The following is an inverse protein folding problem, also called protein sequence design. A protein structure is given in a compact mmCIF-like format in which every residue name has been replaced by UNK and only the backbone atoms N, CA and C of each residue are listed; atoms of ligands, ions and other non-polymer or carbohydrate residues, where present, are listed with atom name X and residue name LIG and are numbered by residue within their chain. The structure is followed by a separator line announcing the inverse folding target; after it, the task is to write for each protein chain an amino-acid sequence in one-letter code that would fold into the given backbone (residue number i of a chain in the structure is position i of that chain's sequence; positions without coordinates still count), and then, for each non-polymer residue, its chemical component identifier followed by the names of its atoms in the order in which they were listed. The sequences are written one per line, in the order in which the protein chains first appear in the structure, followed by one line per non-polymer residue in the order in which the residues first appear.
data_IF_812817096006
#
_entry.id   IF_812817096006
#
_cell.length_a   1.000
_cell.length_b   1.000
_cell.length_c   1.000
_cell.angle_alpha   90.00
_cell.angle_beta   90.00
_cell.angle_gamma   90.00
#
_symmetry.space_group_name_H-M   'P 1'
#
loop_
_entity.id
_entity.type
_entity.pdbx_description
1 polymer ?
#
# COMPACT_ATOMS: atom_id res chain seq x y z
N UNK A 1 24.98 6.65 -15.10
CA UNK A 1 24.25 5.45 -16.03
C UNK A 1 22.83 5.43 -15.88
N UNK A 2 22.05 5.89 -16.65
CA UNK A 2 20.61 6.42 -16.78
C UNK A 2 19.92 5.00 -17.47
N UNK A 3 19.16 4.37 -16.93
CA UNK A 3 18.78 3.03 -16.83
C UNK A 3 17.10 3.55 -17.28
N UNK A 4 16.92 3.88 -18.71
CA UNK A 4 15.90 3.97 -19.32
C UNK A 4 15.09 2.29 -18.82
N UNK A 5 14.06 2.70 -17.94
CA UNK A 5 13.21 1.10 -18.29
C UNK A 5 11.99 1.70 -19.32
N UNK A 6 12.57 1.35 -20.12
CA UNK A 6 11.51 1.43 -21.79
C UNK A 6 11.06 -0.16 -21.91
N UNK A 7 9.87 -0.58 -22.03
CA UNK A 7 9.23 -1.34 -22.03
C UNK A 7 8.12 -1.87 -21.22
N UNK A 8 7.08 -1.58 -21.97
CA UNK A 8 5.95 -2.16 -21.53
C UNK A 8 5.34 -3.71 -21.62
N UNK A 9 6.38 -4.15 -20.83
CA UNK A 9 5.63 -5.69 -20.76
C UNK A 9 4.84 -5.50 -19.69
N UNK A 10 3.34 -6.41 -19.59
CA UNK A 10 2.67 -5.65 -18.04
C UNK A 10 3.47 -6.81 -16.97
N UNK A 11 4.23 -6.11 -15.97
CA UNK A 11 4.72 -6.45 -15.14
C UNK A 11 3.56 -6.98 -13.98
N UNK A 12 3.69 -7.88 -13.44
CA UNK A 12 2.76 -8.09 -12.27
C UNK A 12 3.12 -7.10 -11.55
N UNK A 13 1.88 -6.54 -10.82
CA UNK A 13 1.76 -5.08 -10.04
C UNK A 13 1.42 -5.85 -8.59
N UNK A 14 2.15 -5.45 -7.62
CA UNK A 14 1.39 -6.57 -6.38
C UNK A 14 0.81 -4.72 -5.42
N UNK A 15 -0.28 -4.37 -5.81
CA UNK A 15 -1.28 -4.18 -5.65
C UNK A 15 -2.90 -4.51 -5.37
N UNK A 16 -3.61 -4.31 -4.14
CA UNK A 16 -5.16 -4.78 -3.96
C UNK A 16 -5.41 -3.11 -3.21
N UNK A 17 -6.54 -3.21 -4.68
CA UNK A 17 -7.04 -1.88 -5.15
C UNK A 17 -8.32 -1.73 -3.24
N UNK A 18 -9.07 -2.97 -2.68
CA UNK A 18 -9.82 -3.11 -2.02
C UNK A 18 -8.78 -2.63 -0.37
N UNK A 19 -7.43 -2.80 -0.32
CA UNK A 19 -6.92 -2.90 0.98
C UNK A 19 -6.92 -1.22 0.49
N UNK A 20 -6.26 -0.86 -0.48
CA UNK A 20 -5.55 0.51 -0.47
C UNK A 20 -7.04 0.96 0.28
N UNK A 21 -7.71 1.02 -0.51
CA UNK A 21 -9.59 1.75 -0.21
C UNK A 21 -9.82 1.81 1.54
N UNK A 22 -9.83 0.81 1.91
CA UNK A 22 -9.92 0.11 3.18
C UNK A 22 -9.18 1.29 4.40
N UNK A 23 -7.81 1.30 3.93
CA UNK A 23 -7.22 1.86 4.81
C UNK A 23 -7.69 3.36 5.17
N UNK A 24 -8.15 4.11 3.98
CA UNK A 24 -8.62 5.27 3.62
C UNK A 24 -10.15 5.66 4.61
N UNK A 25 -10.63 4.31 3.96
CA UNK A 25 -12.35 3.90 4.98
C UNK A 25 -12.12 4.48 6.76
N UNK A 26 -11.15 3.24 7.18
CA UNK A 26 -11.09 3.44 8.60
C UNK A 26 -10.22 4.70 9.39
N UNK A 27 -9.98 5.22 8.47
CA UNK A 27 -9.01 6.95 8.65
C UNK A 27 -10.49 7.77 8.53
N UNK A 28 -11.24 7.64 7.51
CA UNK A 28 -12.46 8.48 7.39
C UNK A 28 -13.19 8.30 8.54
N UNK A 29 -13.76 6.98 8.79
CA UNK A 29 -14.82 6.67 9.84
C UNK A 29 -14.09 7.03 11.48
N UNK A 30 -12.57 7.13 11.75
CA UNK A 30 -12.19 8.06 12.83
C UNK A 30 -12.49 9.16 12.90
N UNK A 31 -12.19 9.78 11.53
CA UNK A 31 -12.27 11.70 11.14
C UNK A 31 -14.02 12.12 11.89
N UNK A 32 -14.77 11.11 11.00
CA UNK A 32 -15.93 11.44 11.32
C UNK A 32 -16.54 11.02 12.86
N UNK A 33 -16.16 9.91 13.13
CA UNK A 33 -16.17 9.85 15.00
C UNK A 33 -15.76 10.62 15.64
N UNK A 34 -15.09 11.09 15.89
CA UNK A 34 -14.49 12.47 16.39
C UNK A 34 -14.89 13.75 16.41
N UNK A 35 -15.18 13.65 14.56
CA UNK A 35 -16.30 15.25 14.29
C UNK A 35 -17.40 15.01 15.19
N UNK A 36 -18.28 13.79 15.58
CA UNK A 36 -19.36 13.19 16.37
C UNK A 36 -19.00 13.70 17.99
N UNK A 37 -17.97 13.84 18.02
CA UNK A 37 -17.74 14.03 19.86
C UNK A 37 -16.72 15.27 20.15
N UNK A 38 -16.69 16.21 18.70
CA UNK A 38 -16.29 17.69 18.94
C UNK A 38 -16.85 18.03 20.43
N UNK A 39 -16.73 18.95 21.54
CA UNK A 39 -16.89 19.60 22.28
C UNK A 39 -15.81 20.80 22.14
N UNK A 40 -16.30 21.97 23.25
CA UNK A 40 -15.40 22.95 23.53
C UNK A 40 -14.10 23.23 24.14
N UNK A 41 -14.06 21.57 24.87
CA UNK A 41 -12.94 21.32 25.50
C UNK A 41 -11.63 20.86 24.37
N UNK A 42 -12.29 19.97 24.19
CA UNK A 42 -11.59 18.37 22.99
C UNK A 42 -11.41 19.00 21.43
N UNK A 43 -11.68 20.24 20.71
CA UNK A 43 -11.56 20.47 19.84
C UNK A 43 -11.01 20.69 19.10
N UNK A 44 -9.20 21.17 19.76
CA UNK A 44 -8.09 21.73 19.26
C UNK A 44 -7.41 20.04 19.30
N UNK A 45 -7.48 19.30 20.07
CA UNK A 45 -7.23 18.11 19.57
C UNK A 45 -7.28 17.27 19.11
N UNK A 46 -8.66 17.19 18.93
CA UNK A 46 -9.46 16.21 17.85
C UNK A 46 -8.88 16.68 16.74
N UNK A 47 -9.17 17.97 16.49
CA UNK A 47 -8.60 18.77 14.97
C UNK A 47 -7.42 18.63 14.68
N UNK A 48 -6.46 18.55 15.46
CA UNK A 48 -4.54 18.18 15.31
C UNK A 48 -4.37 16.46 15.04
N UNK A 49 -5.09 15.53 15.98
CA UNK A 49 -4.93 14.87 15.54
C UNK A 49 -5.99 13.78 14.08
N UNK A 50 -6.90 14.58 13.94
CA UNK A 50 -7.72 14.39 12.85
C UNK A 50 -7.10 14.80 11.21
N UNK A 51 -6.25 15.77 11.51
CA UNK A 51 -5.08 15.86 10.31
C UNK A 51 -4.04 15.37 10.04
N UNK A 52 -3.85 14.87 11.39
CA UNK A 52 -2.81 14.09 11.32
C UNK A 52 -3.15 12.63 10.42
N UNK A 53 -4.57 12.00 10.84
CA UNK A 53 -4.91 11.01 10.12
C UNK A 53 -5.32 11.42 8.54
N UNK A 54 -5.68 12.48 8.15
CA UNK A 54 -5.88 12.98 7.02
C UNK A 54 -4.08 13.03 6.39
N UNK A 55 -3.17 13.83 6.09
CA UNK A 55 -1.88 13.55 6.08
C UNK A 55 -1.17 12.04 6.28
N UNK A 56 -1.33 10.85 6.85
CA UNK A 56 -1.07 9.57 6.86
C UNK A 56 -1.81 8.93 5.97
N UNK A 57 -3.49 9.46 5.98
CA UNK A 57 -3.98 8.22 4.75
C UNK A 57 -3.41 8.78 3.39
N UNK A 58 -3.29 10.06 3.31
CA UNK A 58 -2.78 10.36 1.52
C UNK A 58 -1.36 9.98 1.41
N UNK A 59 -0.64 10.02 2.58
CA UNK A 59 0.88 9.24 2.52
C UNK A 59 0.99 7.83 2.49
N UNK A 60 -0.07 6.71 3.34
CA UNK A 60 -0.08 5.58 2.98
C UNK A 60 -0.75 5.36 1.28
N UNK A 61 -1.64 5.78 1.02
CA UNK A 61 -2.02 6.11 -0.37
C UNK A 61 -0.76 5.44 -1.40
N UNK A 62 0.00 6.98 -1.03
CA UNK A 62 1.57 7.54 -1.82
C UNK A 62 2.00 6.42 -1.74
N UNK A 63 2.34 5.48 -0.39
CA UNK A 63 3.82 4.14 -0.26
C UNK A 63 2.75 3.17 -0.78
N UNK A 64 1.93 3.07 -1.23
CA UNK A 64 1.13 1.78 -1.94
C UNK A 64 1.65 1.85 -3.31
N UNK A 65 1.04 3.09 -3.61
CA UNK A 65 1.02 3.33 -5.27
C UNK A 65 2.26 3.20 -5.45
N UNK A 66 3.63 4.09 -5.17
CA UNK A 66 4.78 4.39 -5.60
C UNK A 66 5.51 2.66 -5.37
N UNK A 67 4.91 1.95 -4.27
CA UNK A 67 5.87 0.65 -4.33
C UNK A 67 4.90 -0.41 -5.25
N UNK A 68 3.78 -0.38 -5.84
CA UNK A 68 3.12 -0.86 -6.95
C UNK A 68 3.67 -0.28 -8.32
N UNK A 69 4.31 0.96 -8.34
CA UNK A 69 4.89 1.79 -9.80
C UNK A 69 5.50 2.79 -9.27
N UNK A 70 6.85 2.05 -9.34
CA UNK A 70 8.36 2.79 -8.63
C UNK A 70 8.56 3.65 -10.00
N UNK A 71 8.09 3.52 -11.07
CA UNK A 71 9.04 4.27 -12.68
C UNK A 71 8.08 5.95 -12.08
N UNK A 72 6.77 6.15 -11.23
CA UNK A 72 6.19 7.54 -10.99
C UNK A 72 6.90 8.00 -10.01
N UNK A 73 8.15 7.56 -9.09
CA UNK A 73 9.33 8.02 -8.66
C UNK A 73 9.85 9.22 -9.32
N UNK A 74 9.69 10.47 -8.36
CA UNK A 74 10.64 11.64 -9.38
C UNK A 74 11.98 11.24 -9.51
N UNK A 75 12.27 11.56 -10.96
CA UNK A 75 13.85 11.63 -11.56
C UNK A 75 14.40 12.71 -10.60
N UNK A 76 14.18 14.04 -10.17
CA UNK A 76 14.88 14.90 -10.00
C UNK A 76 15.45 14.92 -8.08
N UNK A 77 15.24 13.86 -6.89
CA UNK A 77 15.24 13.53 -6.17
C UNK A 77 15.77 12.20 -5.97
N UNK A 78 16.82 11.74 -6.57
CA UNK A 78 17.07 10.79 -5.76
C UNK A 78 17.67 10.67 -4.42
N UNK A 79 17.11 10.03 -3.59
CA UNK A 79 17.16 10.10 -2.53
C UNK A 79 18.71 9.38 -2.08
N UNK A 80 19.71 10.50 -0.75
CA UNK A 80 21.52 10.14 -0.68
C UNK A 80 21.09 8.88 0.04
N UNK A 81 21.06 7.82 -0.83
CA UNK A 81 20.46 6.22 -0.19
C UNK A 81 22.13 6.39 0.63
N UNK A 82 22.39 5.52 1.83
CA UNK A 82 23.70 5.31 2.58
C UNK A 82 24.42 4.33 1.98
N UNK A 83 25.58 3.95 1.89
CA UNK A 83 26.01 3.10 1.63
C UNK A 83 25.98 1.96 2.07
N UNK A 84 26.02 1.92 3.63
CA UNK A 84 25.26 1.27 4.20
C UNK A 84 23.88 0.74 3.45
N UNK A 85 22.80 1.35 3.31
CA UNK A 85 21.45 0.49 3.08
C UNK A 85 21.64 0.04 1.55
N UNK A 86 22.48 0.18 0.44
CA UNK A 86 22.70 -0.42 -0.90
C UNK A 86 23.78 -2.06 -0.04
N UNK A 87 24.83 -1.62 1.11
CA UNK A 87 25.73 -3.24 0.80
C UNK A 87 25.00 -3.85 1.82
N UNK A 88 24.46 -3.46 2.55
CA UNK A 88 23.49 -4.73 3.40
C UNK A 88 22.47 -5.16 3.49
N UNK A 89 22.16 -4.78 1.80
CA UNK A 89 20.69 -5.07 1.40
C UNK A 89 20.67 -5.45 -0.17
N UNK A 90 21.92 -5.85 -0.57
CA UNK A 90 21.96 -5.94 -1.90
C UNK A 90 21.03 -6.88 -2.72
N UNK A 91 21.04 -8.21 -1.69
CA UNK A 91 19.79 -9.36 -2.24
C UNK A 91 18.56 -9.23 -1.77
N UNK A 92 18.39 -7.25 -1.40
CA UNK A 92 16.80 -7.23 -1.05
C UNK A 92 16.91 -6.06 -2.08
N UNK A 93 16.14 -6.45 -3.15
CA UNK A 93 15.94 -5.14 -3.91
C UNK A 93 14.72 -3.97 -3.63
N UNK A 94 13.82 -4.92 -2.77
CA UNK A 94 12.88 -4.25 -2.92
C UNK A 94 12.70 -3.32 -1.11
N UNK A 95 14.14 -3.91 -0.36
CA UNK A 95 14.37 -3.14 0.82
C UNK A 95 14.34 -1.52 0.14
N UNK A 96 15.67 -1.56 -0.46
CA UNK A 96 15.95 -0.47 -1.23
C UNK A 96 14.85 0.52 -2.00
N UNK A 97 14.03 -0.20 -2.44
CA UNK A 97 13.09 0.31 -2.80
C UNK A 97 12.04 0.96 -2.11
N UNK A 98 11.51 0.44 -0.87
CA UNK A 98 11.37 0.72 0.20
C UNK A 98 11.87 2.34 1.07
N UNK A 99 13.11 1.83 0.92
CA UNK A 99 13.90 3.17 1.76
C UNK A 99 13.66 4.30 0.69
N UNK A 100 14.00 4.22 -0.91
CA UNK A 100 13.34 5.56 -1.45
C UNK A 100 12.03 6.09 -1.35
N UNK A 101 11.46 5.29 -1.34
CA UNK A 101 9.37 5.53 -0.92
C UNK A 101 9.35 6.46 -0.14
N UNK A 102 10.40 5.48 1.07
CA UNK A 102 9.74 6.22 2.90
C UNK A 102 10.92 7.94 2.62
N UNK A 103 11.86 7.76 1.94
CA UNK A 103 12.40 9.15 1.96
C UNK A 103 12.01 10.15 1.07
N UNK A 104 10.91 9.89 -0.14
CA UNK A 104 10.22 10.37 -0.73
C UNK A 104 9.15 11.06 -0.07
N UNK A 105 8.17 10.23 0.54
CA UNK A 105 7.07 10.22 0.92
C UNK A 105 7.31 11.39 2.44
N UNK A 106 8.29 11.36 2.97
CA UNK A 106 9.39 12.24 4.04
C UNK A 106 9.11 13.66 3.29
N UNK A 107 9.84 13.66 2.56
CA UNK A 107 9.78 14.68 1.77
C UNK A 107 8.39 15.86 1.26
N UNK A 108 7.56 14.65 1.48
CA UNK A 108 6.68 15.48 0.96
C UNK A 108 5.47 15.74 1.93
N UNK A 109 5.50 14.75 2.66
CA UNK A 109 5.02 15.31 4.02
C UNK A 109 5.53 16.22 5.16
N UNK A 110 6.64 16.76 4.76
CA UNK A 110 7.08 18.07 5.14
C UNK A 110 6.23 19.47 5.02
N UNK A 111 6.01 19.48 3.57
CA UNK A 111 4.99 20.47 3.03
C UNK A 111 3.31 20.73 3.67
N UNK A 112 3.34 22.32 3.31
CA UNK A 112 1.33 21.87 3.58
C UNK A 112 0.44 21.35 3.08
N UNK A 113 -0.58 20.82 3.51
CA UNK A 113 -1.76 20.00 3.00
C UNK A 113 -2.02 20.20 1.29
N UNK A 114 -1.99 21.38 0.89
CA UNK A 114 -2.34 22.00 -0.46
C UNK A 114 -0.70 21.25 -0.93
N UNK A 115 0.62 21.53 -0.83
CA UNK A 115 1.37 20.61 -1.65
C UNK A 115 0.83 19.14 -1.33
N UNK A 116 1.08 18.65 -0.51
CA UNK A 116 0.59 16.95 -0.14
C UNK A 116 0.07 16.44 -0.97
N UNK A 117 -1.45 17.45 -1.26
CA UNK A 117 -2.81 17.09 -2.35
C UNK A 117 -2.24 17.07 -3.77
N UNK A 118 -1.56 18.28 -4.15
CA UNK A 118 -1.06 18.60 -5.66
C UNK A 118 0.11 17.29 -5.84
N UNK A 119 0.71 16.76 -4.65
CA UNK A 119 2.20 16.34 -5.14
C UNK A 119 1.79 14.32 -5.02
N UNK A 120 0.06 14.30 -4.16
CA UNK A 120 -0.58 13.32 -4.71
C UNK A 120 -1.32 12.74 -5.36
N UNK A 121 -2.18 13.96 -6.48
CA UNK A 121 -2.40 14.05 -7.40
C UNK A 121 -1.66 13.43 -8.57
N UNK A 122 0.30 14.01 -8.86
CA UNK A 122 0.69 13.89 -9.56
C UNK A 122 1.08 12.52 -9.55
N UNK A 123 1.86 12.49 -8.42
CA UNK A 123 2.15 10.51 -8.30
C UNK A 123 1.56 9.49 -8.76
N UNK A 124 -0.24 9.82 -8.37
CA UNK A 124 -1.64 9.00 -7.74
C UNK A 124 -2.02 8.90 -9.60
N UNK A 125 -1.84 10.21 -10.30
CA UNK A 125 -1.84 10.65 -11.49
C UNK A 125 -3.70 10.67 -11.90
N UNK A 126 -4.07 10.61 -10.31
CA UNK A 126 -5.78 11.40 -10.31
C UNK A 126 -5.98 12.70 -10.22
N UNK A 127 -7.22 13.24 -9.93
CA UNK A 127 -7.42 14.23 -9.99
C UNK A 127 -8.62 14.60 -9.10
N UNK A 128 -8.31 15.27 -8.03
CA UNK A 128 -9.29 15.98 -7.08
C UNK A 128 -9.73 17.35 -7.05
N UNK A 129 -11.54 17.50 -7.08
CA UNK A 129 -11.33 18.63 -6.91
C UNK A 129 -11.96 19.24 -5.35
N UNK A 130 -11.00 19.92 -5.09
CA UNK A 130 -10.98 20.70 -4.09
C UNK A 130 -10.53 21.86 -4.14
N UNK A 131 -11.22 23.18 -2.91
CA UNK A 131 -11.37 24.33 -2.99
C UNK A 131 -9.69 24.76 -2.13
N UNK A 132 -8.54 25.04 -3.00
CA UNK A 132 -7.31 25.17 -2.49
C UNK A 132 -6.78 26.08 -1.32
N UNK A 133 -7.65 27.14 -1.50
CA UNK A 133 -8.52 28.38 -0.34
C UNK A 133 -8.62 27.81 1.00
N UNK A 134 -9.60 26.80 1.23
CA UNK A 134 -10.08 25.93 2.12
C UNK A 134 -8.79 25.21 2.74
N UNK A 135 -8.30 24.60 2.01
CA UNK A 135 -7.38 23.75 2.15
C UNK A 135 -5.71 24.38 2.95
N UNK A 136 -5.86 25.79 2.44
CA UNK A 136 -4.29 26.32 3.05
C UNK A 136 -4.93 26.83 3.91
N UNK A 137 -6.55 27.41 4.49
CA UNK A 137 -6.91 27.20 5.96
C UNK A 137 -6.84 26.35 6.60
N UNK A 138 -6.94 25.28 6.34
CA UNK A 138 -6.43 24.24 7.06
C UNK A 138 -5.34 23.85 7.91
N UNK A 139 -4.74 24.18 6.40
CA UNK A 139 -3.06 23.99 6.88
C UNK A 139 -2.70 25.06 8.15
N UNK A 140 -2.97 26.18 7.99
CA UNK A 140 -2.90 27.59 8.61
C UNK A 140 -3.40 27.27 9.87
N UNK A 141 -4.43 26.91 10.13
CA UNK A 141 -5.26 26.93 11.34
C UNK A 141 -4.56 25.61 11.66
N UNK A 142 -4.25 23.92 11.44
CA UNK A 142 -3.51 23.15 12.21
C UNK A 142 -1.83 23.69 12.93
N UNK A 143 -1.21 25.01 11.88
CA UNK A 143 -0.17 25.41 12.69
C UNK A 143 -0.18 26.10 13.54
N UNK A 144 -0.98 27.20 13.64
CA UNK A 144 -1.55 28.14 14.74
C UNK A 144 -2.12 27.37 15.93
N UNK A 145 -2.64 25.86 15.48
CA UNK A 145 -3.06 25.11 16.91
C UNK A 145 -1.79 24.40 17.83
N UNK A 146 -0.68 24.23 16.42
CA UNK A 146 0.64 23.67 16.81
C UNK A 146 1.50 24.67 17.78
N UNK A 147 1.67 25.98 17.00
CA UNK A 147 2.44 26.77 17.30
C UNK A 147 2.30 27.79 18.33
N UNK A 148 0.82 28.05 18.63
CA UNK A 148 0.48 28.88 19.60
C UNK A 148 0.18 28.90 20.73
N UNK A 149 -0.24 27.47 21.28
CA UNK A 149 -0.51 26.62 22.10
C UNK A 149 1.02 26.20 23.16
N UNK A 150 2.01 26.44 22.11
CA UNK A 150 3.70 26.65 22.79
C UNK A 150 3.64 27.93 23.74
N UNK A 151 3.64 28.09 24.73
CA UNK A 151 4.07 29.49 25.61
C UNK A 151 5.61 29.32 25.03
N UNK A 152 5.88 30.35 23.85
CA UNK A 152 7.45 30.52 23.98
C UNK A 152 7.92 31.45 25.18
N UNK A 153 8.91 31.05 25.80
CA UNK A 153 9.54 31.19 26.89
C UNK A 153 10.12 32.68 27.04
N UNK A 154 9.76 33.32 25.43
CA UNK A 154 9.92 34.64 25.07
C UNK A 154 8.77 35.44 25.18
N UNK A 155 7.99 35.69 25.65
CA UNK A 155 6.91 36.21 25.98
C UNK A 155 7.23 37.10 27.19
N UNK A 156 7.89 36.37 28.12
CA UNK A 156 8.62 37.30 29.32
C UNK A 156 9.52 38.33 28.86
N UNK A 157 10.39 38.35 27.83
CA UNK A 157 11.11 38.65 27.45
C UNK A 157 10.72 39.99 26.38
N UNK A 158 9.81 40.13 25.75
CA UNK A 158 9.37 40.97 24.82
C UNK A 158 8.06 40.99 25.56
N UNK A 159 7.47 42.56 25.61
CA UNK A 159 5.85 42.91 26.22
C UNK A 159 5.00 42.45 25.25
N UNK A 160 4.27 41.72 25.75
CA UNK A 160 2.54 41.33 25.37
C UNK A 160 2.15 41.78 24.12
N UNK A 161 2.14 40.52 22.61
CA UNK A 161 1.38 40.68 21.65
C UNK A 161 0.38 40.07 22.21
N UNK A 162 -0.93 41.63 22.11
CA UNK A 162 -2.17 41.46 22.48
C UNK A 162 -2.58 40.04 21.01
N UNK A 163 -2.93 39.35 21.55
CA UNK A 163 -3.86 37.90 21.60
C UNK A 163 -5.08 38.50 20.59
N UNK A 164 -4.91 38.74 19.63
CA UNK A 164 -6.34 38.78 18.47
C UNK A 164 -7.12 37.94 18.97
N UNK A 165 -8.43 37.89 19.14
CA UNK A 165 -9.63 37.23 19.74
C UNK A 165 -9.64 36.20 18.86
N UNK A 166 -10.60 34.72 19.63
CA UNK A 166 -11.29 34.29 19.13
C UNK A 166 -10.75 33.96 18.03
N UNK A 167 -9.44 33.24 17.69
CA UNK A 167 -9.17 33.09 16.35
C UNK A 167 -10.05 31.52 16.18
N UNK A 168 -9.80 30.31 17.18
CA UNK A 168 -9.66 29.09 17.12
C UNK A 168 -11.51 29.16 18.17
N UNK A 169 -12.52 28.38 17.09
CA UNK A 169 -13.86 28.07 17.30
C UNK A 169 -14.54 26.44 17.26
N UNK A 170 -14.74 25.92 17.70
CA UNK A 170 -15.62 24.78 17.35
C UNK A 170 -16.53 24.61 16.39
N UNK A 171 -16.98 25.56 15.70
CA UNK A 171 -17.90 25.61 14.30
C UNK A 171 -16.77 25.69 13.00
N UNK A 172 -15.89 26.52 13.18
CA UNK A 172 -14.40 26.42 12.46
C UNK A 172 -13.96 24.96 12.55
N UNK A 173 -13.63 24.28 13.49
CA UNK A 173 -13.16 23.20 13.69
C UNK A 173 -14.05 22.32 12.65
N UNK A 174 -14.97 22.61 13.40
CA UNK A 174 -16.08 21.46 12.05
C UNK A 174 -16.59 21.50 11.16
N UNK A 175 -15.87 22.80 10.37
CA UNK A 175 -16.03 23.07 8.80
C UNK A 175 -14.82 22.61 8.52
N UNK A 176 -13.60 22.79 9.07
CA UNK A 176 -12.61 22.51 8.34
C UNK A 176 -12.43 20.49 8.07
N UNK A 177 -12.77 20.18 9.43
CA UNK A 177 -12.90 18.31 8.97
C UNK A 177 -13.65 18.15 8.57
N UNK A 178 -15.16 18.59 7.86
CA UNK A 178 -15.63 18.04 7.37
C UNK A 178 -15.20 18.41 5.69
N UNK A 179 -14.64 19.55 5.10
CA UNK A 179 -13.34 19.40 4.35
C UNK A 179 -12.57 18.69 4.18
N UNK A 180 -11.84 17.99 5.07
CA UNK A 180 -10.93 16.79 5.04
C UNK A 180 -11.20 15.74 5.10
N UNK A 181 -12.86 15.68 5.41
CA UNK A 181 -13.84 14.38 4.79
C UNK A 181 -13.97 14.42 3.59
N UNK A 182 -14.41 15.41 2.95
CA UNK A 182 -14.76 15.83 1.77
C UNK A 182 -13.51 15.19 1.11
N UNK A 183 -12.66 15.76 1.03
CA UNK A 183 -11.43 15.21 0.14
C UNK A 183 -10.60 13.80 -0.04
N UNK A 184 -10.99 13.14 1.18
CA UNK A 184 -10.25 11.88 1.42
C UNK A 184 -11.34 10.81 1.01
N UNK A 185 -12.92 10.97 0.99
CA UNK A 185 -13.75 10.24 0.22
C UNK A 185 -13.52 10.43 -1.26
N UNK A 186 -13.27 12.09 -2.01
CA UNK A 186 -13.15 12.08 -3.18
C UNK A 186 -11.86 11.25 -3.63
N UNK A 187 -10.62 11.43 -2.58
CA UNK A 187 -10.21 10.22 -2.88
C UNK A 187 -9.97 8.89 -2.96
N UNK A 188 -10.78 8.30 -2.11
CA UNK A 188 -11.38 7.26 -2.00
C UNK A 188 -11.84 6.56 -3.49
N UNK A 189 -12.44 7.26 -3.73
CA UNK A 189 -13.72 7.04 -5.46
C UNK A 189 -12.36 7.41 -6.59
N UNK A 190 -11.76 8.67 -6.31
CA UNK A 190 -10.95 8.37 -7.84
C UNK A 190 -9.62 7.02 -7.59
N UNK A 191 -9.43 6.97 -6.20
CA UNK A 191 -8.63 5.61 -6.42
C UNK A 191 -8.91 4.42 -6.94
N UNK A 192 -10.70 4.29 -6.35
CA UNK A 192 -10.89 3.03 -6.70
C UNK A 192 -11.23 2.88 -8.20
N UNK A 193 -11.92 3.69 -7.99
CA UNK A 193 -12.08 4.09 -10.31
C UNK A 193 -11.13 3.82 -11.36
N UNK A 194 -9.50 4.11 -10.37
CA UNK A 194 -8.49 3.62 -11.37
C UNK A 194 -7.40 2.97 -11.08
N UNK A 195 -7.73 2.47 -10.10
CA UNK A 195 -7.22 0.89 -9.12
C UNK A 195 -8.04 -0.23 -9.70
N UNK A 196 -9.45 -0.20 -9.52
CA UNK A 196 -10.12 -1.52 -9.35
C UNK A 196 -9.83 -2.71 -9.87
N UNK A 197 -8.97 -2.32 -11.19
CA UNK A 197 -8.58 -3.73 -11.82
C UNK A 197 -7.56 -4.85 -11.37
N UNK A 198 -7.17 -3.96 -9.69
CA UNK A 198 -6.59 -4.55 -9.11
C UNK A 198 -6.70 -5.59 -8.22
N UNK A 199 -7.26 -6.46 -7.61
CA UNK A 199 -7.60 -7.39 -7.39
C UNK A 199 -6.54 -8.61 -6.64
N UNK A 200 -7.07 -9.26 -5.40
CA UNK A 200 -6.34 -10.12 -5.28
C UNK A 200 -6.61 -10.94 -5.72
N UNK A 201 -7.49 -11.42 -6.57
CA UNK A 201 -7.71 -12.46 -7.57
C UNK A 201 -6.89 -12.56 -8.91
N UNK A 202 -6.58 -10.75 -9.30
CA UNK A 202 -5.79 -10.63 -10.50
C UNK A 202 -4.02 -11.21 -10.07
N UNK A 203 -3.85 -10.64 -8.95
CA UNK A 203 -2.33 -10.68 -8.15
C UNK A 203 -1.64 -12.24 -8.30
N UNK A 204 -2.89 -12.88 -7.79
CA UNK A 204 -2.71 -14.50 -7.67
C UNK A 204 -2.46 -15.07 -9.27
N UNK A 205 -3.13 -14.55 -10.15
CA UNK A 205 -3.62 -15.25 -11.68
C UNK A 205 -2.10 -14.32 -12.32
N UNK A 206 -1.64 -13.04 -12.40
CA UNK A 206 -0.72 -12.81 -12.45
C UNK A 206 0.69 -13.17 -12.02
N UNK A 207 0.50 -13.61 -10.92
CA UNK A 207 1.81 -14.22 -9.89
C UNK A 207 2.49 -16.06 -10.48
N UNK A 208 1.48 -16.63 -10.61
CA UNK A 208 0.98 -18.03 -11.21
C UNK A 208 1.19 -18.08 -12.32
N UNK A 209 1.02 -17.11 -13.73
CA UNK A 209 1.43 -17.13 -15.09
C UNK A 209 2.65 -16.57 -15.38
N UNK A 210 3.16 -15.58 -13.97
CA UNK A 210 4.88 -15.29 -14.42
C UNK A 210 5.63 -16.55 -13.80
N UNK A 211 5.09 -17.09 -12.83
CA UNK A 211 6.06 -18.70 -12.20
C UNK A 211 6.06 -19.95 -13.36
N UNK A 212 4.69 -19.96 -13.55
CA UNK A 212 4.83 -21.20 -14.43
C UNK A 212 4.43 -20.67 -15.65
N UNK A 213 5.18 -21.09 -17.33
CA UNK A 213 4.86 -20.83 -18.58
C UNK A 213 4.41 -22.21 -18.79
N UNK A 214 4.88 -23.02 -18.28
CA UNK A 214 4.23 -24.35 -19.15
C UNK A 214 2.63 -24.51 -19.60
N UNK A 215 2.00 -25.26 -20.29
CA UNK A 215 0.80 -25.34 -20.32
C UNK A 215 -0.11 -26.70 -19.50
N UNK A 216 1.10 -27.08 -18.69
CA UNK A 216 0.55 -28.62 -17.67
C UNK A 216 -0.01 -27.57 -16.33
N UNK A 217 0.53 -26.56 -15.47
CA UNK A 217 0.42 -25.71 -14.68
C UNK A 217 -0.41 -24.22 -15.22
N UNK A 218 -1.19 -24.49 -16.04
CA UNK A 218 -2.40 -22.99 -16.27
C UNK A 218 -3.06 -23.01 -14.71
N UNK A 219 -3.23 -21.44 -14.58
CA UNK A 219 -4.17 -21.11 -13.39
C UNK A 219 -5.35 -21.56 -13.53
N UNK A 220 -6.26 -21.70 -14.49
CA UNK A 220 -7.72 -22.31 -14.71
C UNK A 220 -7.86 -23.54 -14.20
N UNK A 221 -6.33 -24.92 -14.29
CA UNK A 221 -6.52 -25.92 -14.17
C UNK A 221 -6.13 -25.95 -12.61
N UNK A 222 -5.32 -25.53 -11.70
CA UNK A 222 -4.53 -25.95 -11.00
C UNK A 222 -5.40 -24.79 -9.12
N UNK A 223 -6.14 -23.71 -9.76
CA UNK A 223 -6.47 -23.36 -8.88
C UNK A 223 -7.90 -22.75 -8.74
N UNK A 224 -8.35 -23.61 -7.76
CA UNK A 224 -9.67 -23.26 -7.65
C UNK A 224 -10.44 -22.07 -7.22
N UNK A 225 -11.35 -21.45 -7.33
CA UNK A 225 -12.17 -19.95 -6.02
C UNK A 225 -13.23 -21.67 -5.51
N UNK A 226 -13.00 -20.83 -4.16
CA UNK A 226 -14.27 -21.64 -3.55
C UNK A 226 -14.91 -21.22 -2.36
N UNK A 227 -15.73 -20.57 -1.73
CA UNK A 227 -17.18 -20.55 -0.60
C UNK A 227 -16.05 -20.75 0.23
N UNK A 228 -15.66 -19.90 1.44
CA UNK A 228 -15.23 -19.91 2.67
C UNK A 228 -16.00 -21.04 3.78
N UNK A 229 -15.37 -21.89 4.28
CA UNK A 229 -15.96 -22.50 5.34
C UNK A 229 -16.01 -21.93 6.56
N UNK A 230 -15.47 -20.91 6.45
CA UNK A 230 -16.05 -20.28 8.28
C UNK A 230 -17.21 -18.38 7.59
N UNK A 231 -17.18 -18.76 6.62
CA UNK A 231 -17.62 -17.51 6.13
C UNK A 231 -18.40 -17.82 4.50
N UNK A 232 -19.55 -18.11 4.46
CA UNK A 232 -20.34 -18.27 3.49
C UNK A 232 -20.45 -17.04 1.94
N UNK A 233 -20.43 -15.89 3.10
CA UNK A 233 -20.41 -14.82 1.74
C UNK A 233 -18.87 -14.67 1.56
N UNK A 234 -17.63 -15.02 1.49
CA UNK A 234 -16.44 -15.20 0.96
C UNK A 234 -16.06 -15.78 0.26
N UNK A 235 -14.71 -15.75 -0.67
CA UNK A 235 -14.64 -16.54 -1.44
C UNK A 235 -13.12 -16.48 -1.34
N UNK A 236 -12.66 -17.86 -1.78
CA UNK A 236 -11.07 -18.42 -0.63
C UNK A 236 -10.65 -19.17 -1.93
N UNK A 237 -9.19 -19.30 -2.00
CA UNK A 237 -8.37 -20.01 -2.90
C UNK A 237 -7.91 -21.40 -2.86
N UNK A 238 -8.74 -21.67 -3.07
CA UNK A 238 -8.36 -23.60 -3.08
C UNK A 238 -7.21 -23.88 -4.24
N UNK A 239 -6.33 -25.05 -4.49
CA UNK A 239 -5.57 -25.66 -4.89
C UNK A 239 -6.43 -27.21 -5.50
N UNK A 240 -6.60 -27.25 -6.79
CA UNK A 240 -7.24 -28.17 -7.04
C UNK A 240 -6.07 -29.72 -7.18
N UNK A 241 -6.08 -30.32 -6.45
CA UNK A 241 -5.55 -31.55 -5.85
C UNK A 241 -5.32 -32.44 -6.67
N UNK A 242 -7.03 -32.86 -7.34
CA UNK A 242 -6.77 -33.44 -8.48
C UNK A 242 -6.33 -33.69 -9.21
N UNK A 243 -6.33 -32.44 -10.08
CA UNK A 243 -5.08 -32.36 -10.97
C UNK A 243 -3.55 -32.13 -11.06
N UNK A 244 -2.97 -31.88 -9.95
CA UNK A 244 -1.94 -31.57 -9.31
C UNK A 244 -1.24 -33.29 -9.50
N UNK A 245 -2.04 -33.99 -8.51
CA UNK A 245 -1.49 -35.20 -8.55
C UNK A 245 -1.16 -36.12 -10.04
N UNK A 246 -2.03 -35.33 -11.25
CA UNK A 246 -1.78 -36.22 -12.41
C UNK A 246 -0.70 -34.93 -13.19
N UNK A 247 -0.21 -34.31 -12.79
CA UNK A 247 0.87 -33.38 -13.96
C UNK A 247 2.23 -32.94 -13.24
N UNK A 248 2.32 -33.40 -11.58
CA UNK A 248 3.76 -32.86 -11.02
C UNK A 248 4.62 -34.13 -11.54
N UNK A 249 4.08 -34.92 -11.94
CA UNK A 249 5.72 -35.82 -12.47
C UNK A 249 6.12 -35.19 -13.78
N UNK A 250 5.33 -34.86 -14.70
CA UNK A 250 6.07 -34.10 -15.60
C UNK A 250 6.39 -33.09 -15.95
N UNK A 251 6.29 -32.02 -14.97
CA UNK A 251 6.71 -30.86 -14.57
C UNK A 251 8.58 -30.89 -14.43
N UNK A 252 8.89 -29.51 -14.83
CA UNK A 252 10.64 -29.36 -14.73
C UNK A 252 10.95 -29.51 -13.57
N UNK A 253 12.13 -29.55 -12.84
CA UNK A 253 12.68 -29.76 -11.45
C UNK A 253 12.39 -28.11 -10.75
N UNK A 254 12.81 -27.16 -11.35
CA UNK A 254 12.25 -25.89 -11.57
C UNK A 254 11.44 -25.69 -11.01
N UNK A 255 9.91 -25.48 -11.64
CA UNK A 255 8.98 -25.53 -11.40
C UNK A 255 8.40 -26.82 -10.58
N UNK A 256 8.91 -27.65 -10.23
CA UNK A 256 8.52 -28.39 -9.19
C UNK A 256 9.05 -27.61 -7.27
N UNK A 257 10.12 -26.90 -7.87
CA UNK A 257 10.61 -26.29 -6.64
C UNK A 257 9.57 -24.65 -6.38
N UNK A 258 9.33 -24.02 -7.68
CA UNK A 258 8.44 -23.01 -7.44
C UNK A 258 6.89 -23.40 -6.96
N UNK A 259 6.49 -24.35 -7.47
CA UNK A 259 4.96 -25.07 -6.60
C UNK A 259 5.32 -25.18 -5.47
N UNK A 260 6.46 -26.28 -4.86
CA UNK A 260 6.72 -26.61 -3.57
C UNK A 260 6.98 -25.08 -2.38
N UNK A 261 7.26 -24.22 -3.45
CA UNK A 261 7.59 -22.74 -2.40
C UNK A 261 5.90 -22.12 -2.19
N UNK A 262 4.97 -22.13 -3.51
CA UNK A 262 3.56 -21.96 -2.76
C UNK A 262 2.65 -23.16 -2.03
N UNK A 263 2.96 -24.40 -2.01
CA UNK A 263 2.16 -25.35 -1.47
C UNK A 263 2.36 -25.64 0.29
N UNK A 264 3.32 -24.67 0.22
CA UNK A 264 3.94 -24.54 1.55
C UNK A 264 3.27 -22.97 2.39
N UNK A 265 2.50 -22.43 1.73
CA UNK A 265 1.97 -21.18 2.64
C UNK A 265 0.64 -22.26 3.04
N UNK A 266 0.33 -23.11 1.95
CA UNK A 266 -1.24 -24.27 2.78
C UNK A 266 -0.64 -24.42 3.81
N UNK A 267 0.21 -25.77 3.59
CA UNK A 267 0.81 -27.06 4.38
C UNK A 267 2.23 -27.51 4.66
N UNK A 268 2.83 -27.36 5.13
CA UNK A 268 4.44 -27.93 5.52
C UNK A 268 4.20 -29.76 4.91
N UNK A 269 2.96 -30.48 5.50
CA UNK A 269 2.87 -31.69 4.97
C UNK A 269 2.14 -32.37 3.73
N UNK A 270 2.10 -31.04 2.80
CA UNK A 270 1.56 -31.03 1.38
C UNK A 270 3.05 -31.28 0.54
N UNK A 271 3.50 -30.49 0.93
CA UNK A 271 4.79 -30.70 -0.08
C UNK A 271 5.71 -32.35 -0.14
N UNK A 272 5.43 -33.04 1.04
CA UNK A 272 5.98 -34.58 1.07
C UNK A 272 5.04 -35.34 0.21
N UNK A 273 3.53 -35.12 -0.20
CA UNK A 273 3.17 -35.41 -0.82
C UNK A 273 3.77 -35.33 -2.11
N UNK A 274 4.30 -34.36 -2.59
CA UNK A 274 4.64 -34.09 -3.98
C UNK A 274 5.67 -34.27 -4.62
N UNK A 275 6.65 -34.20 -3.51
CA UNK A 275 8.37 -33.73 -3.89
C UNK A 275 9.02 -34.20 -2.36
N UNK A 276 10.15 -34.72 -3.51
CA UNK A 276 11.30 -35.28 -2.37
C UNK A 276 12.20 -34.02 -2.35
N UNK A 277 13.24 -34.23 -1.19
CA UNK A 277 14.66 -33.46 -1.15
C UNK A 277 15.42 -33.39 -2.48
N UNK A 278 15.51 -34.97 -3.27
CA UNK A 278 15.63 -34.66 -4.14
C UNK A 278 15.39 -34.25 -5.60
N UNK A 279 14.01 -34.11 -5.56
CA UNK A 279 13.69 -33.92 -6.64
C UNK A 279 13.71 -32.04 -6.50
N UNK A 280 13.86 -31.42 -5.54
CA UNK A 280 14.51 -29.95 -5.77
C UNK A 280 15.97 -29.74 -5.70
N UNK A 281 15.97 -28.60 -7.25
CA UNK A 281 17.44 -28.62 -7.87
C UNK A 281 17.79 -27.95 -6.65
N UNK A 282 19.25 -27.66 -7.00
CA UNK A 282 20.47 -27.16 -6.30
C UNK A 282 19.72 -25.51 -6.98
N UNK A 283 19.87 -24.89 -5.82
CA UNK A 283 19.84 -23.13 -6.35
C UNK A 283 20.75 -22.59 -7.64
N UNK A 284 21.56 -22.78 -7.85
CA UNK A 284 22.58 -22.72 -8.98
C UNK A 284 22.01 -22.90 -10.46
N UNK A 285 20.80 -23.81 -10.37
CA UNK A 285 20.50 -24.56 -11.08
C UNK A 285 19.08 -24.10 -11.80
N UNK A 286 18.88 -23.31 -10.70
CA UNK A 286 17.18 -22.58 -10.46
C UNK A 286 18.11 -20.91 -11.62
N UNK A 287 17.07 -21.30 -13.05
CA UNK A 287 17.43 -20.11 -13.92
C UNK A 287 16.53 -18.87 -13.62
N UNK A 288 16.23 -18.62 -12.82
CA UNK A 288 15.10 -17.21 -12.58
C UNK A 288 15.35 -16.87 -11.06
N UNK A 289 16.17 -16.41 -10.35
CA UNK A 289 16.74 -15.73 -9.12
C UNK A 289 14.97 -14.38 -9.25
N UNK A 290 14.67 -13.88 -10.33
CA UNK A 290 13.95 -12.94 -10.12
C UNK A 290 12.29 -13.90 -9.99
N UNK A 291 12.06 -14.99 -10.52
CA UNK A 291 10.86 -15.49 -9.83
C UNK A 291 11.03 -15.82 -8.16
N UNK A 292 12.11 -15.87 -8.03
CA UNK A 292 12.25 -16.19 -6.49
C UNK A 292 12.14 -15.55 -5.79
N UNK A 293 12.91 -13.97 -5.74
CA UNK A 293 12.37 -12.64 -5.43
C UNK A 293 11.06 -12.21 -5.79
N UNK A 294 10.88 -12.23 -6.60
CA UNK A 294 8.87 -11.98 -6.81
C UNK A 294 7.91 -12.67 -5.90
N UNK A 295 8.10 -13.96 -5.80
CA UNK A 295 7.17 -15.11 -4.92
C UNK A 295 7.51 -14.40 -3.52
N UNK A 296 8.57 -14.32 -2.73
CA UNK A 296 9.03 -13.99 -1.61
C UNK A 296 8.61 -12.39 -1.37
N UNK A 297 8.92 -11.74 -1.85
CA UNK A 297 8.30 -9.89 -1.94
C UNK A 297 6.83 -10.62 -2.23
N UNK A 298 5.83 -11.24 -2.86
CA UNK A 298 4.13 -11.54 -2.59
C UNK A 298 4.19 -12.12 -1.35
N UNK A 299 4.76 -13.24 -0.97
CA UNK A 299 4.72 -13.49 0.63
C UNK A 299 5.10 -12.83 1.53
N UNK A 300 6.00 -11.80 1.57
CA UNK A 300 6.12 -11.39 2.63
C UNK A 300 4.58 -9.65 2.87
N UNK A 301 3.99 -9.58 1.85
CA UNK A 301 3.42 -8.63 2.13
C UNK A 301 1.74 -9.76 2.22
N UNK A 302 1.95 -10.89 1.65
CA UNK A 302 0.76 -11.49 1.61
C UNK A 302 1.35 -12.78 2.04
N UNK A 303 1.19 -13.24 3.31
CA UNK A 303 2.23 -14.81 3.58
C UNK A 303 0.65 -15.63 3.66
N UNK A 304 -0.29 -15.71 3.33
CA UNK A 304 -1.12 -16.70 3.21
C UNK A 304 -2.55 -16.33 2.23
N UNK A 305 -1.55 -15.70 1.09
CA UNK A 305 -2.33 -15.38 -0.48
C UNK A 305 -2.78 -16.37 -1.10
N UNK A 306 -2.35 -17.58 -0.84
CA UNK A 306 -3.19 -19.15 -1.25
C UNK A 306 -3.70 -19.63 -0.08
N UNK A 307 -3.76 -19.48 1.01
CA UNK A 307 -4.28 -19.80 1.87
C UNK A 307 -5.31 -19.29 3.39
N UNK A 308 -6.60 -19.42 2.41
CA UNK A 308 -7.46 -19.03 3.67
C UNK A 308 -8.08 -17.13 3.64
N UNK A 309 -7.29 -16.34 2.83
CA UNK A 309 -7.73 -15.15 2.33
C UNK A 309 -8.71 -14.94 1.45
N UNK A 310 -9.45 -14.12 1.78
CA UNK A 310 -11.07 -13.49 0.81
C UNK A 310 -10.20 -13.22 -0.27
N UNK A 311 -11.21 -13.30 -1.33
CA UNK A 311 -10.93 -13.18 -2.55
C UNK A 311 -11.54 -12.18 -3.17
N UNK A 312 -11.12 -11.08 -3.42
CA UNK A 312 -12.24 -9.74 -4.04
C UNK A 312 -11.46 -10.19 -5.50
N UNK A 313 -12.91 -10.06 -6.38
CA UNK A 313 -12.59 -9.49 -7.88
C UNK A 313 -12.79 -11.36 -8.70
N UNK A 314 -13.45 -11.91 -8.01
CA UNK A 314 -13.32 -13.29 -8.74
C UNK A 314 -14.58 -13.51 -9.44
N UNK A 315 -15.11 -13.38 -10.46
CA UNK A 315 -16.42 -13.36 -11.59
C UNK A 315 -16.28 -14.16 -12.28
#
# INVERSE_FOLDING_TARGET
MLIKIKGSEERMRILVCEELVNDLRVNIEKINDMSLQLEKNNYEAFFVYSFALFESSICEALRRILAAFPEKLSDEKQPRLKYSDIFNNIYSSNYIIDTIINAEIKSISKGNALALLQTAQSLMAIELSFDRTAIEEVSEYRNRLAHDNTVSNREYLLGGRTVKGNIFSLEKAKVLLDILTKVLLELELCLKTKYQKYTKFKLIKDLWVEIFATPLLKFEDCILIRQSAFDKNTNVVGINFDHLDTVVKSISSSEKFFLSLLLQQYSSSINDRYFKFKDIPSLVSITSNTKINKILHVFNIYPNLFNGVSIDGAI
#
